data_IF_053582218664
#
_entry.id   IF_053582218664
#
_cell.length_a   1.000
_cell.length_b   1.000
_cell.length_c   1.000
_cell.angle_alpha   90.00
_cell.angle_beta   90.00
_cell.angle_gamma   90.00
#
_symmetry.space_group_name_H-M   'P 1'
#
loop_
_entity.id
_entity.type
_entity.pdbx_description
1 polymer ?
#
# COMPACT_ATOMS: atom_id res chain seq x y z
N UNK A 1 0.20 21.64 -20.38
CA UNK A 1 -0.17 20.37 -20.18
C UNK A 1 -0.57 19.81 -19.04
N UNK A 2 -1.17 18.70 -18.74
CA UNK A 2 -1.69 18.23 -17.82
C UNK A 2 -1.07 17.58 -16.57
N UNK A 3 -1.34 18.63 -15.57
CA UNK A 3 -0.44 18.73 -14.35
C UNK A 3 -1.00 17.15 -13.47
N UNK A 4 -0.47 15.96 -14.58
CA UNK A 4 -1.38 14.91 -14.19
C UNK A 4 -0.23 14.45 -13.00
N UNK A 5 -1.00 13.88 -11.67
CA UNK A 5 -0.01 13.51 -10.47
C UNK A 5 0.53 12.62 -10.43
N UNK A 6 0.62 11.08 -11.26
CA UNK A 6 1.33 10.41 -11.85
C UNK A 6 1.24 9.67 -13.59
N UNK A 7 2.04 9.10 -13.76
CA UNK A 7 1.85 8.06 -15.60
C UNK A 7 0.55 7.30 -15.17
N UNK A 8 0.16 7.13 -13.88
CA UNK A 8 -0.89 5.67 -13.70
C UNK A 8 -2.12 6.37 -14.18
N UNK A 9 -3.08 5.95 -14.36
CA UNK A 9 -4.30 6.63 -15.23
C UNK A 9 -5.35 6.28 -13.87
N UNK A 10 -5.27 4.99 -13.07
CA UNK A 10 -5.66 5.11 -11.64
C UNK A 10 -5.51 5.29 -10.75
N UNK A 11 -4.36 5.63 -10.24
CA UNK A 11 -3.99 6.90 -9.44
C UNK A 11 -4.15 8.24 -9.60
N UNK A 12 -4.43 8.71 -10.71
CA UNK A 12 -5.05 9.92 -10.81
C UNK A 12 -6.39 10.21 -10.59
N UNK A 13 -7.09 9.38 -11.01
CA UNK A 13 -8.30 8.97 -10.70
C UNK A 13 -8.74 8.87 -9.18
N UNK A 14 -7.98 7.99 -8.55
CA UNK A 14 -8.26 8.61 -6.96
C UNK A 14 -7.62 9.73 -6.52
N UNK A 15 -6.58 10.08 -7.25
CA UNK A 15 -5.99 11.67 -6.44
C UNK A 15 -7.22 12.64 -6.81
N UNK A 16 -8.05 12.77 -8.07
CA UNK A 16 -8.80 13.27 -8.58
C UNK A 16 -10.05 13.57 -7.72
N UNK A 17 -10.68 12.14 -6.83
CA UNK A 17 -10.88 11.90 -6.16
C UNK A 17 -10.93 12.47 -4.64
N UNK A 18 -9.93 12.29 -4.13
CA UNK A 18 -9.13 13.20 -3.00
C UNK A 18 -8.95 14.00 -2.51
N UNK A 19 -9.11 14.85 -3.91
CA UNK A 19 -8.81 16.49 -3.86
C UNK A 19 -9.91 17.09 -4.30
N UNK A 20 -11.27 16.19 -4.29
CA UNK A 20 -12.55 17.12 -4.90
C UNK A 20 -13.77 16.17 -3.49
N UNK A 21 -14.22 15.14 -4.23
CA UNK A 21 -15.20 14.58 -3.57
C UNK A 21 -15.05 13.97 -1.72
N UNK A 22 -13.56 13.11 -2.28
CA UNK A 22 -12.82 13.01 -1.03
C UNK A 22 -11.78 13.96 -0.22
N UNK A 23 -12.10 14.67 0.02
CA UNK A 23 -11.80 15.94 0.22
C UNK A 23 -12.03 15.96 2.37
N UNK A 24 -12.45 15.28 2.55
CA UNK A 24 -12.69 14.69 3.87
C UNK A 24 -11.93 13.49 4.16
N UNK A 25 -11.19 13.49 4.15
CA UNK A 25 -10.41 11.54 4.83
C UNK A 25 -11.35 10.65 4.72
N UNK A 26 -11.19 9.18 3.83
CA UNK A 26 -11.95 8.35 3.49
C UNK A 26 -11.38 6.93 3.66
N UNK A 27 -10.07 6.76 4.24
CA UNK A 27 -9.38 5.40 4.01
C UNK A 27 -8.52 5.89 5.16
N UNK A 28 -8.89 5.75 6.78
CA UNK A 28 -7.97 5.70 7.81
C UNK A 28 -6.30 5.02 7.24
N UNK A 29 -5.44 5.56 7.88
CA UNK A 29 -3.86 5.85 7.46
C UNK A 29 -3.27 6.45 6.20
N UNK A 30 -4.49 6.81 5.21
CA UNK A 30 -4.59 7.01 3.81
C UNK A 30 -4.02 8.26 3.76
N UNK A 31 -2.89 8.58 3.09
CA UNK A 31 -2.98 10.29 2.65
C UNK A 31 -2.09 10.15 1.44
N UNK A 32 -1.86 10.82 0.36
CA UNK A 32 -1.10 11.08 -0.82
C UNK A 32 0.04 11.83 -0.67
N UNK A 33 1.35 11.41 -0.91
CA UNK A 33 2.56 12.08 -1.03
C UNK A 33 2.58 12.29 -2.52
N UNK A 34 3.78 13.46 -2.41
CA UNK A 34 4.15 13.79 -4.27
C UNK A 34 4.68 12.02 -4.43
N UNK A 35 4.14 12.22 -5.86
CA UNK A 35 4.48 10.96 -6.43
C UNK A 35 6.00 10.81 -6.67
N UNK A 36 6.24 9.48 -6.53
CA UNK A 36 7.67 9.25 -6.95
C UNK A 36 8.84 10.37 -6.02
N UNK A 37 8.19 10.34 -5.00
CA UNK A 37 9.15 10.89 -3.89
C UNK A 37 9.44 10.36 -3.09
N UNK A 38 10.97 9.94 -2.74
CA UNK A 38 11.31 8.84 -1.89
C UNK A 38 11.28 9.66 -0.71
N UNK A 39 10.30 9.38 0.18
CA UNK A 39 10.01 9.82 1.62
C UNK A 39 11.16 9.59 2.72
N UNK A 40 12.03 10.18 3.31
CA UNK A 40 12.82 9.94 4.00
C UNK A 40 13.00 8.11 4.86
N UNK A 41 11.55 8.29 5.27
CA UNK A 41 11.41 6.64 5.53
C UNK A 41 11.93 5.90 4.97
N UNK A 42 12.45 6.15 4.08
CA UNK A 42 12.69 4.77 3.19
C UNK A 42 13.81 4.26 3.82
N UNK A 43 14.54 5.48 3.30
CA UNK A 43 16.07 4.92 3.80
C UNK A 43 16.32 5.08 5.63
N UNK A 44 15.50 5.40 6.22
CA UNK A 44 15.60 4.90 7.29
C UNK A 44 14.90 3.43 7.84
N UNK A 45 13.16 3.02 7.71
CA UNK A 45 12.94 1.88 7.53
C UNK A 45 14.11 1.03 6.79
N UNK A 46 14.59 0.96 5.91
CA UNK A 46 15.80 0.03 5.27
C UNK A 46 16.51 -0.02 5.69
N UNK A 47 17.12 0.93 6.82
CA UNK A 47 18.03 1.12 7.86
C UNK A 47 19.37 1.49 6.88
N UNK A 48 19.78 2.29 5.87
CA UNK A 48 20.22 2.86 4.52
C UNK A 48 21.15 3.61 5.21
N UNK A 49 21.04 4.37 6.32
CA UNK A 49 21.88 5.75 6.58
C UNK A 49 23.30 5.86 6.28
N UNK A 50 23.74 6.37 5.30
CA UNK A 50 25.18 6.27 4.80
C UNK A 50 25.63 5.49 3.54
N UNK A 51 24.41 4.46 3.18
CA UNK A 51 24.21 3.77 2.40
C UNK A 51 23.04 3.84 0.75
N UNK A 52 22.91 4.87 0.69
CA UNK A 52 21.94 5.24 -0.03
C UNK A 52 22.60 5.17 -1.46
N UNK A 53 23.60 5.84 -1.85
CA UNK A 53 24.08 5.59 -2.79
C UNK A 53 24.02 3.86 -3.55
N UNK A 54 24.58 3.15 -2.08
CA UNK A 54 24.90 1.75 -2.78
C UNK A 54 23.75 0.96 -3.23
N UNK A 55 22.40 1.56 -2.39
CA UNK A 55 20.80 0.49 -2.61
C UNK A 55 20.43 1.58 -3.68
N UNK A 56 20.43 2.78 -4.40
CA UNK A 56 20.21 3.69 -5.45
C UNK A 56 18.98 3.14 -6.47
N UNK A 57 19.95 1.94 -6.87
CA UNK A 57 19.89 1.34 -8.13
C UNK A 57 18.53 0.30 -7.82
N UNK A 58 18.28 0.15 -6.61
CA UNK A 58 17.58 -0.99 -6.06
C UNK A 58 16.11 0.35 -5.74
N UNK A 59 16.42 0.83 -5.10
CA UNK A 59 15.28 2.09 -4.44
C UNK A 59 14.84 2.79 -6.08
N UNK A 60 15.05 2.89 -7.05
CA UNK A 60 14.33 3.36 -7.90
C UNK A 60 13.37 2.39 -8.20
N UNK A 61 13.09 0.77 -8.08
CA UNK A 61 12.36 -0.01 -8.24
C UNK A 61 10.58 0.11 -7.13
N UNK A 62 11.12 1.26 -6.02
CA UNK A 62 10.18 1.61 -5.33
C UNK A 62 9.70 2.73 -5.44
N UNK A 63 8.53 3.21 -6.38
CA UNK A 63 7.65 4.07 -6.15
C UNK A 63 6.58 4.74 -4.92
N UNK A 64 6.84 5.14 -4.17
CA UNK A 64 6.07 5.53 -3.20
C UNK A 64 5.25 6.43 -3.14
N UNK A 65 3.48 6.85 -3.44
CA UNK A 65 2.99 7.51 -3.52
C UNK A 65 1.76 7.81 -2.45
N UNK A 66 1.62 7.09 -1.28
CA UNK A 66 0.94 7.34 -0.20
C UNK A 66 1.06 6.57 1.36
N UNK A 67 1.20 7.36 2.53
CA UNK A 67 0.85 6.68 3.51
C UNK A 67 -0.45 5.80 3.86
N UNK A 68 0.05 5.06 4.94
CA UNK A 68 -0.60 3.83 4.59
C UNK A 68 -0.69 3.82 6.70
N UNK A 69 -0.52 4.15 7.21
CA UNK A 69 -0.89 4.42 8.75
C UNK A 69 -0.19 5.73 9.13
N UNK A 70 -1.11 6.18 10.33
CA UNK A 70 -0.49 7.22 10.81
C UNK A 70 0.98 7.41 11.88
N UNK A 71 1.34 6.50 11.58
CA UNK A 71 2.57 6.19 12.55
C UNK A 71 3.95 6.35 11.56
N UNK A 72 3.35 6.23 10.67
CA UNK A 72 4.29 6.20 8.91
C UNK A 72 4.96 5.03 8.25
N UNK A 73 3.82 3.89 8.24
CA UNK A 73 4.05 3.01 7.10
C UNK A 73 3.42 3.93 5.69
N UNK A 74 3.73 3.71 4.88
CA UNK A 74 3.64 3.66 3.63
C UNK A 74 3.04 2.86 2.24
N UNK A 75 2.60 3.33 1.31
CA UNK A 75 2.34 2.37 -0.29
C UNK A 75 3.43 2.97 -1.09
N UNK A 76 4.05 1.86 -1.88
CA UNK A 76 4.98 2.23 -2.81
C UNK A 76 4.57 0.98 -3.81
N UNK A 77 4.69 1.71 -5.53
CA UNK A 77 4.53 0.31 -6.61
C UNK A 77 6.21 -0.33 -6.65
N UNK A 78 5.84 -1.34 -6.69
CA UNK A 78 7.27 -2.12 -6.87
C UNK A 78 7.63 -2.90 -8.30
N UNK A 79 8.36 -2.11 -8.81
CA UNK A 79 8.58 -2.36 -10.26
C UNK A 79 9.76 -3.84 -10.62
N UNK A 80 8.68 -4.83 -10.02
CA UNK A 80 9.28 -6.26 -9.91
C UNK A 80 9.66 -6.54 -11.62
N UNK A 81 8.97 -6.10 -12.46
CA UNK A 81 9.23 -6.52 -14.09
C UNK A 81 9.23 -5.46 -15.04
N UNK A 82 9.75 -5.84 -16.41
CA UNK A 82 9.47 -4.84 -17.87
C UNK A 82 7.58 -4.76 -18.08
N UNK A 83 6.55 -4.83 -17.09
CA UNK A 83 5.42 -4.38 -17.85
C UNK A 83 5.10 -3.35 -18.35
N UNK A 84 4.24 -3.10 -18.99
CA UNK A 84 3.77 -1.83 -19.41
C UNK A 84 2.67 -1.25 -18.64
N UNK A 85 1.48 -2.17 -18.24
CA UNK A 85 0.81 -2.08 -17.41
C UNK A 85 1.09 -1.47 -16.00
N UNK A 86 1.14 -0.62 -15.95
CA UNK A 86 1.82 0.08 -14.35
C UNK A 86 1.19 -0.49 -13.30
N UNK A 87 -0.28 0.05 -13.56
CA UNK A 87 -1.50 -0.33 -12.76
C UNK A 87 -1.61 -1.84 -11.96
N UNK A 88 -1.34 -2.33 -12.63
CA UNK A 88 -0.88 -3.85 -11.88
C UNK A 88 0.27 -4.63 -11.32
N UNK A 89 1.11 -3.53 -10.98
CA UNK A 89 2.83 -3.55 -10.39
C UNK A 89 1.68 -4.08 -8.70
N UNK A 90 2.71 -4.84 -8.51
CA UNK A 90 2.32 -5.03 -6.47
C UNK A 90 2.60 -3.80 -6.04
N UNK A 91 1.81 -3.38 -5.06
CA UNK A 91 1.71 -2.29 -4.06
C UNK A 91 2.38 -3.07 -2.89
N UNK A 92 3.52 -2.49 -2.46
CA UNK A 92 3.98 -2.66 -1.03
C UNK A 92 3.18 -1.57 0.10
N UNK A 93 2.97 -2.06 1.46
CA UNK A 93 2.57 -1.64 2.39
C UNK A 93 3.71 -2.11 3.50
N UNK A 94 4.41 -0.78 3.71
CA UNK A 94 5.63 -1.57 4.58
C UNK A 94 6.30 0.14 5.46
N UNK A 95 6.63 -0.24 6.57
CA UNK A 95 6.99 0.72 7.55
C UNK A 95 7.40 0.57 8.25
N UNK A 96 6.61 1.35 10.03
CA UNK A 96 7.23 1.53 11.19
C UNK A 96 6.43 0.11 12.06
N UNK A 97 5.01 -0.56 11.12
CA UNK A 97 4.28 -1.03 12.10
C UNK A 97 5.21 -2.56 12.13
N UNK A 98 6.30 -2.73 11.35
CA UNK A 98 7.13 -3.79 10.95
C UNK A 98 6.62 -5.22 10.05
N UNK A 99 5.11 -4.68 9.96
CA UNK A 99 4.45 -5.97 9.13
C UNK A 99 4.40 -5.43 7.13
N UNK A 100 4.30 -6.23 6.45
CA UNK A 100 4.90 -6.28 5.11
C UNK A 100 3.72 -6.79 4.13
N UNK A 101 2.61 -5.85 3.45
CA UNK A 101 1.86 -6.63 3.04
C UNK A 101 2.02 -6.21 1.36
N UNK A 102 1.92 -7.33 0.69
CA UNK A 102 2.17 -7.57 -0.89
C UNK A 102 0.95 -7.43 -1.99
N UNK A 103 0.50 -6.36 -1.94
CA UNK A 103 -0.70 -6.63 -2.85
C UNK A 103 -1.31 -6.47 -4.40
N UNK A 104 -1.38 -7.24 -4.87
CA UNK A 104 -1.49 -7.41 -6.83
C UNK A 104 -2.27 -6.53 -7.02
N UNK A 105 -1.70 -5.15 -7.34
CA UNK A 105 -1.82 -4.41 -7.94
C UNK A 105 -3.19 -3.15 -7.61
N UNK A 106 -2.94 -2.13 -8.46
CA UNK A 106 -3.98 -0.93 -7.56
C UNK A 106 -5.12 -1.16 -7.20
N UNK A 107 -6.30 -1.95 -7.94
CA UNK A 107 -7.51 -2.28 -7.97
C UNK A 107 -8.05 -2.79 -6.37
N UNK A 108 -6.76 -3.87 -5.95
CA UNK A 108 -6.82 -4.30 -5.14
C UNK A 108 -6.62 -3.59 -3.88
N UNK A 109 -5.87 -2.71 -3.96
CA UNK A 109 -5.34 -1.81 -3.10
C UNK A 109 -6.80 -0.58 -2.74
N UNK A 110 -7.29 -0.53 -4.02
CA UNK A 110 -8.64 0.64 -3.54
C UNK A 110 -9.90 0.04 -3.25
N UNK A 111 -10.05 -1.19 -3.32
CA UNK A 111 -10.50 -2.43 -2.32
C UNK A 111 -10.06 -2.54 -1.01
N UNK A 112 -9.11 -2.61 -1.12
CA UNK A 112 -8.47 -2.43 0.59
C UNK A 112 -8.89 -1.17 1.15
N UNK A 113 -8.82 -0.32 0.78
CA UNK A 113 -9.06 1.14 1.21
C UNK A 113 -10.68 2.02 1.38
N UNK A 114 -11.48 0.55 1.28
CA UNK A 114 -12.83 0.55 0.77
C UNK A 114 -12.99 -0.15 2.57
N UNK A 115 -12.37 -0.94 3.33
CA UNK A 115 -12.41 -1.32 4.32
C UNK A 115 -12.32 0.02 5.45
N UNK A 116 -11.55 0.99 5.24
CA UNK A 116 -11.31 2.24 6.05
C UNK A 116 -10.91 1.33 7.09
N UNK A 117 -9.92 1.30 7.44
CA UNK A 117 -8.87 0.39 8.51
C UNK A 117 -7.38 0.36 7.98
N UNK A 118 -6.53 0.64 9.01
CA UNK A 118 -5.33 0.73 8.53
C UNK A 118 -4.88 -0.74 8.78
N UNK A 119 -5.31 -1.85 9.13
CA UNK A 119 -4.72 -3.15 8.97
C UNK A 119 -5.77 -4.17 8.20
N UNK A 120 -6.51 -3.35 7.64
CA UNK A 120 -7.79 -3.98 6.92
C UNK A 120 -8.49 -5.00 7.53
N UNK A 121 -8.41 -4.98 8.95
CA UNK A 121 -9.02 -5.68 10.00
C UNK A 121 -10.27 -5.21 9.97
N UNK A 122 -11.49 -5.60 9.19
CA UNK A 122 -13.01 -4.84 9.41
C UNK A 122 -13.62 -5.37 10.80
N UNK A 123 -12.64 -6.67 11.71
CA UNK A 123 -13.27 -6.74 12.61
C UNK A 123 -12.14 -7.19 13.88
N UNK A 124 -11.87 -6.24 14.05
CA UNK A 124 -10.75 -6.31 15.55
C UNK A 124 -11.99 -6.16 16.38
N UNK A 125 -11.93 -7.39 17.54
CA UNK A 125 -12.69 -7.50 18.84
C UNK A 125 -12.94 -5.62 19.47
N UNK A 126 -11.92 -5.11 19.19
CA UNK A 126 -12.26 -3.49 19.81
C UNK A 126 -12.98 -2.45 18.89
N UNK A 127 -13.27 -2.75 17.75
CA UNK A 127 -14.38 -2.21 16.89
C UNK A 127 -15.58 -3.01 17.51
N UNK A 128 -15.59 -3.86 17.44
CA UNK A 128 -17.23 -4.37 17.58
C UNK A 128 -17.35 -3.90 19.72
N UNK A 129 -16.74 -3.33 20.32
CA UNK A 129 -16.36 -3.16 21.53
C UNK A 129 -17.32 -1.52 21.11
N UNK A 130 -16.55 -0.79 20.48
CA UNK A 130 -17.07 0.42 20.06
C UNK A 130 -18.11 0.63 18.51
N UNK A 131 -19.44 0.54 19.25
CA UNK A 131 -20.15 0.30 17.57
C UNK A 131 -20.38 1.79 17.43
N UNK A 132 -19.48 2.70 17.52
CA UNK A 132 -19.70 4.49 17.51
C UNK A 132 -18.12 4.51 16.93
N UNK A 133 -17.42 3.67 16.42
CA UNK A 133 -16.41 3.85 15.77
C UNK A 133 -17.05 3.93 13.92
N UNK A 134 -17.35 5.43 13.95
CA UNK A 134 -17.75 6.06 12.50
C UNK A 134 -16.78 6.00 12.14
N UNK A 135 -17.16 5.18 10.66
CA UNK A 135 -16.05 5.02 9.35
C UNK A 135 -15.59 6.85 8.66
N UNK A 136 -14.71 6.88 7.81
CA UNK A 136 -13.74 8.06 7.73
C UNK A 136 -14.95 9.28 7.40
N UNK A 137 -14.96 10.51 7.03
CA UNK A 137 -15.98 11.28 6.76
C UNK A 137 -16.38 11.04 5.10
N UNK A 138 -14.93 10.75 5.00
CA UNK A 138 -15.29 10.26 3.48
C UNK A 138 -15.80 8.89 2.52
N UNK A 139 -15.42 8.50 3.53
CA UNK A 139 -16.49 6.63 3.43
C UNK A 139 -17.22 5.97 2.43
N UNK A 140 -18.26 6.70 2.69
CA UNK A 140 -19.33 6.28 1.99
C UNK A 140 -18.94 6.89 0.47
N UNK A 141 -18.81 7.81 0.41
CA UNK A 141 -18.39 8.80 -1.26
C UNK A 141 -17.50 8.18 -1.83
N UNK A 142 -16.79 7.14 -0.92
CA UNK A 142 -15.53 6.47 -2.03
C UNK A 142 -16.01 5.26 -2.17
N UNK A 143 -16.95 4.51 -1.66
CA UNK A 143 -17.80 3.31 -2.25
C UNK A 143 -18.19 3.77 -2.79
N UNK A 144 -19.26 4.34 -3.34
CA UNK A 144 -20.16 5.21 -4.05
C UNK A 144 -19.17 5.30 -5.57
N UNK A 145 -18.29 6.21 -5.39
CA UNK A 145 -17.01 6.80 -6.45
C UNK A 145 -16.16 5.25 -7.40
N UNK A 146 -16.06 4.22 -6.09
CA UNK A 146 -15.32 3.12 -6.44
C UNK A 146 -16.24 2.17 -7.44
N UNK A 147 -17.12 2.24 -7.10
CA UNK A 147 -18.44 1.76 -7.65
C UNK A 147 -18.72 2.12 -9.09
N UNK A 148 -18.88 3.68 -9.33
CA UNK A 148 -19.05 4.31 -10.51
C UNK A 148 -17.91 4.06 -11.39
N UNK A 149 -16.32 4.42 -10.62
CA UNK A 149 -15.47 4.52 -11.53
C UNK A 149 -14.65 3.63 -11.86
N UNK A 150 -14.39 2.31 -11.10
CA UNK A 150 -14.21 0.96 -11.55
C UNK A 150 -15.18 0.12 -11.09
N UNK A 151 -16.27 -0.51 -11.34
CA UNK A 151 -17.33 -1.44 -10.71
C UNK A 151 -16.60 -2.16 -9.59
N UNK A 152 -16.07 -2.05 -8.76
CA UNK A 152 -15.74 -2.82 -7.52
C UNK A 152 -16.22 -2.46 -6.46
N UNK A 153 -16.29 -3.00 -5.65
CA UNK A 153 -17.00 -3.55 -4.17
C UNK A 153 -15.94 -3.06 -2.98
N UNK A 154 -16.78 -2.66 -1.63
CA UNK A 154 -15.81 -3.23 -0.76
C UNK A 154 -15.23 -4.54 -0.54
N UNK A 155 -14.34 -5.16 -0.11
CA UNK A 155 -14.32 -7.07 -0.09
C UNK A 155 -15.00 -7.30 1.26
N UNK A 156 -15.26 -8.24 1.40
CA UNK A 156 -15.85 -8.84 2.55
C UNK A 156 -14.39 -9.47 3.34
N UNK A 157 -14.66 -9.73 4.45
CA UNK A 157 -12.89 -10.27 5.16
C UNK A 157 -12.44 -11.41 4.76
N UNK A 158 -13.02 -12.50 4.14
CA UNK A 158 -12.31 -13.18 3.39
C UNK A 158 -12.41 -12.84 1.67
N UNK A 159 -12.44 -12.20 0.99
CA UNK A 159 -12.06 -11.30 -0.22
C UNK A 159 -10.92 -10.77 0.61
N UNK A 160 -10.81 -9.89 1.66
CA UNK A 160 -9.55 -9.12 2.52
C UNK A 160 -8.05 -9.99 2.09
N UNK A 161 -8.55 -10.96 3.18
CA UNK A 161 -7.90 -12.31 3.00
C UNK A 161 -7.22 -13.07 1.91
N UNK A 162 -7.79 -12.93 1.37
CA UNK A 162 -7.60 -13.80 -0.46
C UNK A 162 -6.68 -12.20 -0.82
N UNK A 163 -6.90 -11.44 -0.59
CA UNK A 163 -6.41 -10.35 -1.69
C UNK A 163 -4.90 -10.33 -1.39
N UNK A 164 -4.78 -9.88 0.44
CA UNK A 164 -3.69 -9.87 0.93
C UNK A 164 -2.78 -11.05 0.95
N UNK A 165 -3.35 -12.46 1.02
CA UNK A 165 -2.89 -13.56 0.84
C UNK A 165 -2.12 -14.35 -0.52
N UNK A 166 -2.87 -13.49 -1.39
CA UNK A 166 -2.91 -14.16 -2.73
C UNK A 166 -1.37 -13.23 -3.42
N UNK A 167 -1.50 -12.20 -3.05
CA UNK A 167 0.14 -11.18 -3.17
C UNK A 167 0.81 -11.65 -2.50
N UNK A 168 0.98 -11.54 -1.67
CA UNK A 168 1.78 -12.28 -0.57
C UNK A 168 2.38 -13.84 -0.84
N UNK A 169 1.81 -14.76 -1.53
CA UNK A 169 2.35 -16.13 -2.34
C UNK A 169 2.67 -15.72 -3.49
N UNK A 170 2.28 -14.72 -4.02
CA UNK A 170 3.08 -14.34 -5.40
C UNK A 170 4.11 -14.08 -5.63
N UNK A 171 4.05 -12.94 -4.67
CA UNK A 171 5.52 -11.64 -4.85
C UNK A 171 6.82 -11.78 -3.64
N UNK A 172 5.94 -12.59 -2.46
CA UNK A 172 6.38 -11.90 -0.89
C UNK A 172 8.05 -12.42 -0.91
N UNK A 173 7.94 -14.39 -1.32
CA UNK A 173 9.15 -14.77 -1.37
C UNK A 173 10.35 -13.93 -2.41
N UNK A 174 10.15 -13.67 -3.24
CA UNK A 174 10.34 -12.45 -4.33
C UNK A 174 10.94 -11.41 -3.78
N UNK A 175 10.28 -10.63 -3.77
CA UNK A 175 10.46 -9.11 -2.51
C UNK A 175 11.31 -9.64 -1.51
N UNK A 176 11.15 -10.33 -0.73
CA UNK A 176 12.28 -10.35 0.30
C UNK A 176 13.41 -10.76 0.17
N UNK A 177 13.82 -11.53 -0.58
CA UNK A 177 14.61 -12.56 -1.36
C UNK A 177 15.23 -10.90 -2.23
N UNK A 178 14.81 -9.88 -3.05
CA UNK A 178 15.43 -8.76 -3.79
C UNK A 178 15.63 -7.89 -2.44
N UNK A 179 14.60 -7.43 -1.66
CA UNK A 179 15.25 -6.65 -0.62
C UNK A 179 16.60 -6.96 0.26
N UNK A 180 16.65 -8.11 0.93
CA UNK A 180 17.89 -8.87 1.23
C UNK A 180 19.25 -8.35 0.26
N UNK A 181 19.23 -7.98 -0.65
CA UNK A 181 20.19 -8.01 -1.58
C UNK A 181 20.95 -6.49 -1.05
N UNK A 182 20.66 -5.53 -0.96
CA UNK A 182 20.97 -3.99 -0.32
C UNK A 182 20.19 -3.84 1.17
N UNK A 183 19.35 -4.30 1.36
CA UNK A 183 18.60 -3.95 3.01
C UNK A 183 19.94 -4.20 4.02
N UNK A 184 19.52 -3.44 5.23
CA UNK A 184 20.31 -4.12 6.24
C UNK A 184 20.08 -5.48 6.81
N UNK A 185 21.29 -6.04 7.33
CA UNK A 185 21.49 -7.18 7.95
C UNK A 185 20.66 -6.93 9.60
N UNK A 186 19.97 -5.47 10.07
CA UNK A 186 19.17 -5.84 11.24
C UNK A 186 18.14 -5.78 10.92
N UNK A 187 17.63 -6.16 9.45
CA UNK A 187 16.13 -6.75 9.25
C UNK A 187 16.16 -7.72 9.44
N UNK A 188 15.02 -8.14 10.06
CA UNK A 188 14.33 -10.17 10.16
C UNK A 188 13.55 -10.46 8.65
N UNK A 189 14.54 -10.85 8.02
CA UNK A 189 13.72 -11.34 6.76
C UNK A 189 13.54 -12.49 6.77
N UNK A 190 13.81 -13.47 7.96
CA UNK A 190 13.33 -14.87 7.92
C UNK A 190 11.92 -14.78 8.37
N UNK A 191 11.23 -13.71 9.22
CA UNK A 191 10.45 -13.93 9.63
C UNK A 191 9.31 -13.54 8.10
N UNK A 192 9.63 -12.61 7.49
CA UNK A 192 9.26 -12.16 6.22
C UNK A 192 8.91 -13.48 5.41
N UNK A 193 9.91 -14.10 5.47
CA UNK A 193 9.85 -15.32 4.41
C UNK A 193 9.32 -17.14 5.39
N UNK A 194 8.97 -16.88 6.52
CA UNK A 194 8.33 -17.81 6.97
C UNK A 194 7.09 -17.06 7.13
N UNK A 195 6.29 -16.14 7.00
CA UNK A 195 5.08 -15.26 6.56
C UNK A 195 4.89 -15.79 5.42
N UNK A 196 5.45 -15.62 4.05
CA UNK A 196 5.32 -15.73 2.84
C UNK A 196 5.42 -17.07 2.29
N UNK A 197 6.41 -17.68 3.04
CA UNK A 197 6.70 -18.91 2.46
C UNK A 197 5.82 -20.26 2.85
N UNK A 198 4.78 -20.27 3.79
CA UNK A 198 3.53 -20.95 4.46
C UNK A 198 4.62 -22.68 4.45
N UNK A 199 3.97 -23.25 5.36
CA UNK A 199 4.61 -24.07 5.90
C UNK A 199 4.49 -25.23 5.10
#
# INVERSE_FOLDING_TARGET
MTDAYSPISELNLLKGFSDGPGDAYFSDGFEFYEYDRPDAGLVEWLILEGREEEARGHLDRLTPFAQATGSGSFYALWHCDDRADLATLPVIRFGDEGDLDVIEGLRNLFRLLAVDDELFSPWDEEREADSDEEHSPGHEAYVVWLKETFGLTPPTEAESDEILGSGGKKYGARFVDWLEEFGSEEIDFDSWRKEFGGS
#
